data_IF_386852573381
#
_entry.id   IF_386852573381
#
_cell.length_a   1.000
_cell.length_b   1.000
_cell.length_c   1.000
_cell.angle_alpha   90.00
_cell.angle_beta   90.00
_cell.angle_gamma   90.00
#
_symmetry.space_group_name_H-M   'P 1'
#
loop_
_entity.id
_entity.type
_entity.pdbx_description
1 polymer ?
#
# COMPACT_ATOMS: atom_id res chain seq x y z
N UNK A 1 -24.21 -6.53 39.84
CA UNK A 1 -23.34 -6.08 39.46
C UNK A 1 -23.25 -6.22 38.22
N UNK A 2 -23.00 -5.30 37.42
CA UNK A 2 -23.48 -5.53 35.89
C UNK A 2 -21.58 -5.02 35.20
N UNK A 3 -21.41 -5.51 35.03
CA UNK A 3 -19.71 -5.82 33.95
C UNK A 3 -20.24 -4.71 33.02
N UNK A 4 -19.27 -3.29 33.61
CA UNK A 4 -19.08 -2.40 32.10
C UNK A 4 -18.46 -2.51 30.97
N UNK A 5 -17.70 -3.56 30.95
CA UNK A 5 -16.87 -3.98 29.58
C UNK A 5 -17.37 -5.11 29.11
N UNK A 6 -18.22 -4.46 27.62
CA UNK A 6 -18.49 -4.96 26.55
C UNK A 6 -17.32 -5.98 26.13
N UNK A 7 -17.62 -7.27 25.89
CA UNK A 7 -16.95 -8.15 24.90
C UNK A 7 -16.25 -7.36 24.22
N UNK A 8 -14.48 -7.48 24.73
CA UNK A 8 -13.40 -7.22 23.37
C UNK A 8 -13.89 -8.38 22.48
N UNK A 9 -14.35 -8.31 21.21
CA UNK A 9 -14.26 -8.93 20.17
C UNK A 9 -12.83 -9.33 19.85
N UNK A 10 -12.41 -10.26 20.47
CA UNK A 10 -11.03 -10.49 20.07
C UNK A 10 -10.85 -10.79 18.19
N UNK A 11 -10.17 -9.59 17.84
CA UNK A 11 -9.99 -9.95 16.16
C UNK A 11 -9.47 -11.52 16.01
N UNK A 12 -9.98 -12.53 16.18
CA UNK A 12 -9.39 -13.83 15.47
C UNK A 12 -8.55 -13.56 14.49
N UNK A 13 -7.23 -14.11 14.71
CA UNK A 13 -5.93 -14.23 13.91
C UNK A 13 -6.38 -14.67 12.75
N UNK A 14 -6.93 -13.99 11.32
CA UNK A 14 -6.87 -14.84 10.40
C UNK A 14 -5.43 -15.27 9.28
N UNK A 15 -5.63 -16.64 9.59
CA UNK A 15 -4.08 -16.85 8.92
C UNK A 15 -3.83 -16.75 7.17
N UNK A 16 -2.60 -16.49 7.06
CA UNK A 16 -2.51 -15.63 6.06
C UNK A 16 -1.47 -16.63 4.57
N UNK A 17 -2.83 -16.68 4.15
CA UNK A 17 -2.20 -18.19 2.93
C UNK A 17 -1.90 -17.49 1.77
N UNK A 18 -0.76 -16.16 1.88
CA UNK A 18 -0.51 -15.67 0.05
C UNK A 18 0.50 -16.37 -0.49
N UNK A 19 1.38 -17.39 0.84
CA UNK A 19 2.69 -18.34 0.03
C UNK A 19 1.91 -19.59 -0.66
N UNK A 20 0.38 -19.54 -0.82
CA UNK A 20 -0.06 -20.71 -1.55
C UNK A 20 0.13 -20.47 -3.13
N UNK A 21 -0.07 -18.70 -3.40
CA UNK A 21 0.40 -18.21 -4.70
C UNK A 21 1.61 -17.78 -5.19
N UNK A 22 1.84 -16.95 -6.01
CA UNK A 22 3.02 -16.97 -7.00
C UNK A 22 3.30 -16.45 -8.18
N UNK A 23 2.90 -15.06 -8.06
CA UNK A 23 3.26 -14.28 -9.18
C UNK A 23 4.96 -13.78 -9.27
N UNK A 24 5.42 -13.97 -10.24
CA UNK A 24 6.74 -13.64 -10.32
C UNK A 24 6.92 -11.89 -10.20
N UNK A 25 8.08 -12.18 -9.57
CA UNK A 25 7.92 -10.64 -8.84
C UNK A 25 7.42 -9.94 -7.77
N UNK A 26 6.38 -10.67 -7.04
CA UNK A 26 5.67 -10.85 -6.15
C UNK A 26 6.26 -10.96 -4.73
N UNK A 27 6.63 -9.90 -4.33
CA UNK A 27 7.18 -10.29 -2.58
C UNK A 27 6.66 -9.74 -1.70
N UNK A 28 5.99 -10.80 -0.78
CA UNK A 28 5.04 -10.13 0.41
C UNK A 28 5.89 -10.11 1.88
N UNK A 29 6.06 -9.07 2.65
CA UNK A 29 7.11 -9.09 4.05
C UNK A 29 6.23 -8.98 4.97
N UNK A 30 5.56 -10.22 5.88
CA UNK A 30 5.17 -9.57 6.81
C UNK A 30 5.75 -9.33 7.87
N UNK A 31 5.24 -8.37 8.85
CA UNK A 31 6.08 -7.94 10.19
C UNK A 31 7.32 -6.71 9.54
N UNK A 32 7.03 -5.89 8.42
CA UNK A 32 8.02 -5.29 7.59
C UNK A 32 8.74 -4.55 8.63
N UNK A 33 7.46 -3.76 9.70
CA UNK A 33 7.79 -2.59 10.60
C UNK A 33 7.49 -3.81 12.37
N UNK A 34 8.35 -2.84 12.99
CA UNK A 34 8.03 -3.18 14.40
C UNK A 34 6.37 -2.46 15.29
N UNK A 35 6.02 -2.71 15.96
CA UNK A 35 5.34 -2.02 16.64
C UNK A 35 5.05 -0.35 16.58
N UNK A 36 6.21 -0.39 17.35
CA UNK A 36 7.15 0.92 17.45
C UNK A 36 7.06 2.28 16.13
N UNK A 37 7.53 1.35 15.05
CA UNK A 37 7.84 1.84 14.23
C UNK A 37 6.33 2.41 13.39
N UNK A 38 5.33 1.09 13.47
CA UNK A 38 4.21 1.50 12.77
C UNK A 38 3.33 2.59 13.94
N UNK A 39 3.08 2.86 14.86
CA UNK A 39 3.02 3.70 15.91
C UNK A 39 3.43 5.38 15.49
N UNK A 40 4.73 5.06 15.63
CA UNK A 40 5.33 6.09 14.93
C UNK A 40 5.23 6.68 13.66
N UNK A 41 5.16 6.27 12.86
CA UNK A 41 4.63 6.17 11.26
C UNK A 41 3.08 6.82 11.03
N UNK A 42 1.84 5.66 12.27
CA UNK A 42 0.85 6.47 11.92
C UNK A 42 0.42 7.53 12.36
N UNK A 43 1.17 8.12 13.64
CA UNK A 43 1.40 9.05 14.20
C UNK A 43 1.93 10.56 14.14
N UNK A 44 3.23 10.21 13.08
CA UNK A 44 3.31 11.09 12.25
C UNK A 44 2.72 11.22 10.47
N UNK A 45 2.20 10.49 10.37
CA UNK A 45 1.29 10.66 8.90
C UNK A 45 0.29 11.50 9.56
N UNK A 46 -0.64 11.60 10.45
CA UNK A 46 -1.85 11.97 11.17
C UNK A 46 -1.31 13.65 11.53
N UNK A 47 -0.33 13.81 12.08
CA UNK A 47 0.26 15.12 11.85
C UNK A 47 0.57 16.33 10.96
N UNK A 48 0.47 15.52 9.71
CA UNK A 48 0.32 16.32 8.42
C UNK A 48 -1.13 15.92 7.84
N UNK A 49 -0.75 17.29 6.59
CA UNK A 49 -2.09 17.75 6.42
C UNK A 49 -2.75 16.72 5.13
N UNK A 50 -3.97 16.19 4.74
CA UNK A 50 -4.73 15.48 4.31
C UNK A 50 -5.17 16.09 3.04
N UNK A 51 -5.14 15.24 2.07
CA UNK A 51 -5.61 16.39 0.51
C UNK A 51 -6.73 15.34 0.24
N UNK A 52 -8.31 15.86 -0.17
CA UNK A 52 -9.04 14.91 -0.62
C UNK A 52 -9.93 14.88 -1.93
N UNK A 53 -8.50 15.19 -2.69
CA UNK A 53 -8.29 14.86 -4.05
C UNK A 53 -9.09 14.01 -4.54
N UNK A 54 -9.32 12.93 -4.10
CA UNK A 54 -10.47 11.56 -4.47
C UNK A 54 -10.91 11.06 -3.26
N UNK A 55 -11.85 9.93 -4.11
CA UNK A 55 -12.88 9.08 -3.06
C UNK A 55 -12.01 8.61 -1.47
N UNK A 56 -10.60 8.67 -1.23
CA UNK A 56 -10.29 8.77 0.01
C UNK A 56 -9.25 10.01 0.26
N UNK A 57 -8.62 9.72 1.25
CA UNK A 57 -7.79 11.42 1.59
C UNK A 57 -6.28 10.49 1.13
N UNK A 58 -5.48 11.39 0.68
CA UNK A 58 -4.07 10.95 0.07
C UNK A 58 -3.14 12.02 1.03
N UNK A 59 -1.64 12.31 0.79
CA UNK A 59 -0.64 12.80 0.68
C UNK A 59 0.52 12.25 0.06
N UNK A 60 0.88 13.76 -0.54
CA UNK A 60 1.69 13.29 -1.61
C UNK A 60 3.52 14.01 -1.06
N UNK A 61 4.31 13.57 -1.25
CA UNK A 61 5.48 13.12 -0.69
C UNK A 61 6.85 12.99 -1.93
N UNK A 62 7.78 14.15 -2.65
CA UNK A 62 8.81 13.87 -3.12
C UNK A 62 7.75 14.77 -4.28
N UNK A 63 7.18 14.02 -5.61
CA UNK A 63 6.75 14.68 -6.11
C UNK A 63 5.19 14.15 -6.49
N UNK A 64 4.30 15.13 -6.61
CA UNK A 64 2.92 14.75 -7.30
C UNK A 64 2.78 14.04 -8.22
N UNK A 65 1.49 13.27 -8.39
CA UNK A 65 1.30 12.60 -9.39
C UNK A 65 0.09 13.08 -10.10
N UNK A 66 0.22 13.27 -11.30
CA UNK A 66 -0.86 13.73 -11.99
C UNK A 66 -2.33 12.71 -12.42
N UNK A 67 -3.06 12.10 -11.69
CA UNK A 67 -4.05 11.20 -11.84
C UNK A 67 -4.93 11.28 -13.25
N UNK A 68 -5.05 12.29 -14.04
CA UNK A 68 -5.44 12.63 -14.81
C UNK A 68 -5.25 12.21 -16.10
N UNK A 69 -3.77 12.88 -16.26
CA UNK A 69 -2.48 13.05 -17.40
C UNK A 69 -1.81 11.93 -17.20
N UNK A 70 -1.74 10.87 -15.89
CA UNK A 70 -1.11 9.53 -16.24
C UNK A 70 0.86 10.45 -16.12
N UNK A 71 0.92 11.17 -16.25
CA UNK A 71 2.49 11.81 -15.93
C UNK A 71 3.05 12.42 -14.74
N UNK A 72 4.24 12.26 -14.57
CA UNK A 72 5.63 13.28 -13.65
C UNK A 72 5.95 13.85 -14.40
N UNK A 73 6.55 15.11 -14.27
CA UNK A 73 7.74 15.94 -15.01
C UNK A 73 8.03 16.55 -13.38
N UNK A 74 9.42 17.35 -13.62
CA UNK A 74 10.22 18.34 -12.82
C UNK A 74 9.63 19.28 -12.33
N UNK A 75 8.31 19.52 -12.79
CA UNK A 75 7.48 20.66 -11.98
C UNK A 75 7.01 20.61 -11.24
N UNK A 76 6.54 18.86 -11.02
CA UNK A 76 5.76 18.28 -9.95
C UNK A 76 6.37 17.74 -9.14
N UNK A 77 8.37 18.07 -8.52
CA UNK A 77 8.42 18.13 -7.40
C UNK A 77 8.08 19.02 -6.63
N UNK A 78 7.39 18.35 -5.44
CA UNK A 78 6.41 19.25 -4.29
C UNK A 78 7.74 19.63 -3.55
N UNK A 79 8.14 18.82 -2.79
CA UNK A 79 9.48 18.89 -1.65
C UNK A 79 10.86 17.34 -1.81
N UNK A 80 11.36 17.23 -0.69
CA UNK A 80 12.26 16.44 -0.40
C UNK A 80 11.05 15.65 0.62
N UNK A 81 11.32 14.15 0.44
CA UNK A 81 10.91 13.37 1.59
C UNK A 81 11.12 14.25 2.98
N UNK A 82 10.27 14.03 3.68
CA UNK A 82 10.20 14.45 4.89
C UNK A 82 11.59 13.41 5.65
N UNK A 83 12.67 13.69 6.99
CA UNK A 83 13.20 12.81 7.89
C UNK A 83 12.34 11.32 7.91
N UNK A 84 11.35 11.52 8.59
CA UNK A 84 10.87 9.93 8.89
C UNK A 84 10.20 9.16 7.71
N UNK A 85 10.33 9.42 6.56
CA UNK A 85 10.18 9.04 5.03
C UNK A 85 11.50 8.37 4.44
N UNK A 86 12.30 9.57 4.63
CA UNK A 86 13.72 9.53 3.97
C UNK A 86 14.34 8.47 4.27
N UNK A 87 14.03 8.22 6.10
CA UNK A 87 15.11 6.90 6.63
C UNK A 87 14.41 5.64 6.19
N UNK A 88 13.24 5.66 5.72
CA UNK A 88 12.24 3.99 5.23
C UNK A 88 12.88 4.43 3.89
N UNK A 89 12.83 5.03 3.07
CA UNK A 89 13.46 5.00 1.66
C UNK A 89 14.41 4.42 1.98
N UNK A 90 15.48 4.91 2.29
CA UNK A 90 17.09 4.75 2.25
C UNK A 90 17.36 3.05 2.69
N UNK A 91 16.17 3.25 3.99
CA UNK A 91 16.20 1.53 4.45
C UNK A 91 16.16 0.03 2.99
N UNK A 92 14.78 0.67 2.45
CA UNK A 92 14.41 0.13 1.48
C UNK A 92 15.62 -0.20 0.11
N UNK A 93 16.38 0.66 -0.04
CA UNK A 93 17.56 0.60 -0.72
C UNK A 93 18.67 -0.50 -0.24
N UNK A 94 18.82 -0.44 1.44
CA UNK A 94 19.94 -0.95 1.84
C UNK A 94 19.46 -2.44 2.23
N UNK A 95 18.62 -2.66 1.84
CA UNK A 95 17.77 -4.25 1.93
C UNK A 95 17.81 -4.56 0.50
N UNK A 96 17.59 -3.96 -0.22
CA UNK A 96 18.28 -4.55 -1.96
C UNK A 96 16.52 -4.51 -2.16
N UNK A 97 15.65 -3.64 -1.79
CA UNK A 97 14.13 -3.89 -2.07
C UNK A 97 14.53 -2.92 -3.81
N UNK A 98 14.62 -1.96 -3.64
CA UNK A 98 15.03 -0.99 -4.60
C UNK A 98 16.64 -0.72 -5.04
N UNK A 99 16.60 -0.85 -6.49
CA UNK A 99 18.11 -0.66 -6.56
C UNK A 99 18.84 0.63 -6.54
N UNK A 100 17.87 1.64 -6.17
CA UNK A 100 18.19 3.12 -6.15
C UNK A 100 16.84 3.57 -5.18
N UNK A 101 17.28 4.51 -4.57
CA UNK A 101 16.46 5.75 -3.01
C UNK A 101 15.19 5.61 -3.69
N UNK A 102 14.09 5.47 -3.52
CA UNK A 102 13.00 5.94 -3.82
C UNK A 102 12.43 7.55 -3.57
N UNK A 103 12.12 8.22 -4.52
CA UNK A 103 11.91 9.59 -3.78
C UNK A 103 10.69 10.30 -4.47
N UNK A 104 9.87 9.56 -3.84
CA UNK A 104 7.99 9.49 -4.48
C UNK A 104 7.54 8.70 -3.12
N UNK A 105 6.63 8.71 -2.38
CA UNK A 105 5.72 8.70 -1.61
C UNK A 105 4.10 9.06 -1.66
N UNK A 106 3.27 7.90 -2.09
CA UNK A 106 2.31 8.69 -1.87
C UNK A 106 1.54 7.97 -0.47
N UNK A 107 0.95 8.30 0.76
CA UNK A 107 -0.22 7.95 1.82
C UNK A 107 -1.11 7.78 1.27
N UNK A 108 -1.77 6.97 1.34
CA UNK A 108 -3.50 6.77 0.87
C UNK A 108 -4.06 6.18 2.11
N UNK A 109 -5.45 6.99 2.68
CA UNK A 109 -6.13 6.35 3.68
C UNK A 109 -6.98 5.94 3.22
N UNK A 110 -7.74 4.35 3.82
CA UNK A 110 -8.87 4.00 3.51
C UNK A 110 -9.73 3.49 4.77
N UNK A 111 -11.27 4.27 5.17
CA UNK A 111 -12.07 3.80 5.55
C UNK A 111 -13.03 2.57 5.30
N UNK A 112 -13.67 2.02 6.08
CA UNK A 112 -14.37 1.06 5.88
C UNK A 112 -15.70 1.38 4.72
N UNK A 113 -15.56 0.63 3.52
CA UNK A 113 -16.15 1.33 2.17
C UNK A 113 -14.94 1.93 1.40
N UNK A 114 -13.97 2.26 1.13
CA UNK A 114 -13.68 2.86 0.49
C UNK A 114 -12.69 1.56 -0.20
N UNK A 115 -11.90 1.96 -1.19
CA UNK A 115 -10.74 1.33 -1.99
C UNK A 115 -9.93 1.86 -3.50
N UNK A 116 -9.64 0.76 -4.14
CA UNK A 116 -8.97 1.69 -5.44
C UNK A 116 -9.45 0.75 -6.60
N UNK A 117 -9.72 1.02 -7.56
CA UNK A 117 -10.14 0.23 -8.36
C UNK A 117 -8.59 -0.45 -8.95
N UNK A 118 -8.92 -1.83 -10.20
CA UNK A 118 -7.79 -2.74 -10.21
C UNK A 118 -6.79 -1.57 -11.58
N UNK A 119 -5.42 -1.46 -11.10
CA UNK A 119 -4.53 -0.59 -11.61
C UNK A 119 -3.21 -1.41 -11.93
N UNK A 120 -2.82 -0.70 -12.79
CA UNK A 120 -0.89 -1.20 -13.00
C UNK A 120 -0.52 0.88 -12.57
N UNK A 121 0.60 0.84 -11.67
CA UNK A 121 1.34 1.88 -11.37
C UNK A 121 2.00 2.69 -12.52
N UNK A 122 1.53 3.80 -13.26
CA UNK A 122 2.07 4.57 -14.23
C UNK A 122 4.23 3.50 -15.04
N UNK A 123 3.54 2.96 -15.84
CA UNK A 123 5.02 2.47 -15.98
C UNK A 123 6.01 3.51 -16.75
N UNK A 124 5.83 4.56 -17.20
CA UNK A 124 7.05 5.23 -18.26
C UNK A 124 7.05 6.34 -16.58
N UNK A 125 6.30 6.32 -15.66
CA UNK A 125 6.49 7.24 -14.44
C UNK A 125 7.37 7.06 -13.63
N UNK A 126 7.22 5.37 -13.27
CA UNK A 126 8.15 5.08 -12.42
C UNK A 126 8.92 3.63 -12.72
N UNK A 127 9.97 3.78 -11.83
CA UNK A 127 11.00 2.42 -12.06
C UNK A 127 10.30 0.65 -12.09
N UNK A 128 11.06 -0.12 -12.15
CA UNK A 128 10.87 -1.51 -12.13
C UNK A 128 10.43 -1.77 -11.02
N UNK A 129 10.06 -1.31 -9.72
CA UNK A 129 10.07 -1.55 -8.32
C UNK A 129 8.84 -0.28 -7.72
N UNK A 130 7.78 -0.87 -7.36
CA UNK A 130 6.71 -0.60 -5.97
C UNK A 130 6.96 -1.44 -5.10
N UNK A 131 6.41 -0.72 -3.68
CA UNK A 131 6.44 -1.13 -2.85
C UNK A 131 5.78 -0.47 -1.35
N UNK A 132 4.83 -1.37 -1.40
CA UNK A 132 3.69 -0.56 -0.48
C UNK A 132 3.34 -1.22 0.94
N UNK A 133 3.71 -0.43 1.91
CA UNK A 133 3.86 -0.63 3.71
C UNK A 133 1.96 -0.60 3.92
N UNK A 134 1.82 -1.36 4.65
CA UNK A 134 0.23 -1.65 5.13
C UNK A 134 0.82 -1.15 6.60
N UNK A 135 -0.51 0.00 7.29
CA UNK A 135 -0.89 0.39 8.69
C UNK A 135 -2.32 0.02 9.08
N UNK A 136 -2.40 0.20 10.51
CA UNK A 136 -3.63 0.19 11.19
C UNK A 136 -4.37 -1.16 10.75
N UNK A 137 -5.50 -1.00 10.08
CA UNK A 137 -6.46 -2.02 9.40
C UNK A 137 -5.67 -3.31 8.08
N UNK A 138 -6.07 -4.53 8.36
CA UNK A 138 -5.88 -6.13 7.08
C UNK A 138 -6.97 -5.56 6.29
N UNK A 139 -6.29 -5.93 4.99
CA UNK A 139 -7.59 -5.78 3.82
C UNK A 139 -7.04 -7.13 3.09
N UNK A 140 -7.85 -7.52 2.06
CA UNK A 140 -7.22 -8.20 1.01
C UNK A 140 -6.95 -7.35 -0.34
N UNK A 141 -6.13 -7.28 -1.27
CA UNK A 141 -5.55 -6.74 -1.91
C UNK A 141 -5.90 -7.68 -3.44
N UNK A 142 -6.82 -7.43 -4.42
CA UNK A 142 -6.59 -8.25 -5.61
C UNK A 142 -5.74 -8.30 -6.44
N UNK A 143 -4.62 -9.10 -6.84
CA UNK A 143 -4.20 -8.99 -8.64
C UNK A 143 -4.99 -9.82 -9.66
N UNK A 144 -4.79 -9.15 -10.96
CA UNK A 144 -6.09 -9.32 -11.72
C UNK A 144 -4.57 -9.62 -13.01
N UNK A 145 -4.83 -10.62 -13.33
CA UNK A 145 -4.09 -10.67 -14.83
C UNK A 145 -4.77 -9.56 -15.69
N UNK A 146 -3.64 -8.77 -16.44
CA UNK A 146 -3.92 -8.00 -17.26
C UNK A 146 -4.75 -7.91 -18.44
N UNK A 147 -4.31 -9.23 -18.91
CA UNK A 147 -4.86 -10.26 -20.26
C UNK A 147 -5.92 -11.38 -20.00
N UNK A 148 -5.95 -12.19 -18.92
CA UNK A 148 -6.83 -12.75 -18.19
C UNK A 148 -7.59 -11.92 -16.92
N UNK A 149 -8.75 -11.58 -16.92
CA UNK A 149 -9.85 -11.00 -16.38
C UNK A 149 -10.23 -11.82 -14.93
N UNK A 150 -10.27 -13.29 -15.24
CA UNK A 150 -11.03 -14.25 -14.41
C UNK A 150 -9.33 -14.96 -13.95
N UNK A 151 -8.97 -14.12 -13.73
CA UNK A 151 -7.51 -14.45 -13.58
C UNK A 151 -6.80 -13.56 -12.25
N UNK A 152 -7.49 -13.87 -10.92
CA UNK A 152 -7.98 -13.14 -9.88
C UNK A 152 -6.83 -13.94 -8.52
N UNK A 153 -6.06 -13.30 -8.26
CA UNK A 153 -5.07 -13.70 -6.70
C UNK A 153 -5.58 -12.98 -6.07
N UNK A 154 -6.34 -13.01 -4.52
CA UNK A 154 -6.84 -12.57 -3.93
C UNK A 154 -5.00 -12.72 -2.41
N UNK A 155 -4.57 -11.43 -2.21
CA UNK A 155 -3.62 -11.32 -1.37
C UNK A 155 -3.82 -10.40 0.33
N UNK A 156 -4.00 -10.99 1.24
CA UNK A 156 -4.35 -10.43 2.51
C UNK A 156 -2.60 -9.49 2.67
N UNK A 157 -3.23 -8.21 2.77
CA UNK A 157 -2.22 -7.38 3.38
C UNK A 157 -2.54 -7.19 5.05
N UNK A 158 -1.77 -7.48 5.88
CA UNK A 158 -1.72 -7.71 7.34
C UNK A 158 -0.83 -6.28 8.19
N UNK A 159 -1.39 -5.89 9.04
CA UNK A 159 -0.95 -4.51 9.66
C UNK A 159 0.80 -4.92 9.83
N UNK A 160 1.22 -4.04 8.89
CA UNK A 160 3.16 -3.89 9.46
C UNK A 160 3.58 -4.24 7.96
N UNK A 161 2.82 -4.92 7.33
CA UNK A 161 3.20 -5.91 6.46
C UNK A 161 3.72 -4.90 4.79
N UNK A 162 4.74 -5.62 3.74
CA UNK A 162 4.71 -4.77 2.84
C UNK A 162 4.61 -6.21 1.82
N UNK A 163 4.01 -4.96 0.75
CA UNK A 163 3.73 -5.65 -0.84
C UNK A 163 5.09 -5.14 -1.55
N UNK A 164 6.20 -5.87 -2.36
CA UNK A 164 6.56 -5.57 -3.20
C UNK A 164 6.69 -5.89 -4.79
N UNK A 165 6.55 -5.21 -5.43
CA UNK A 165 5.84 -4.96 -7.29
C UNK A 165 7.48 -5.45 -7.77
N UNK A 166 7.91 -6.33 -8.91
CA UNK A 166 8.38 -6.27 -9.57
C UNK A 166 8.43 -7.14 -10.47
N UNK A 167 9.30 -7.05 -11.67
CA UNK A 167 8.85 -8.04 -13.23
C UNK A 167 7.24 -7.75 -13.41
N UNK A 168 6.93 -9.19 -13.41
CA UNK A 168 5.14 -9.47 -13.92
C UNK A 168 4.20 -8.93 -12.76
N UNK A 169 4.37 -9.37 -11.50
CA UNK A 169 3.65 -8.40 -10.57
C UNK A 169 3.23 -6.58 -10.65
N UNK A 170 4.92 -6.24 -11.57
CA UNK A 170 4.79 -5.00 -11.62
C UNK A 170 3.83 -4.40 -12.88
N UNK A 171 4.42 -5.18 -13.98
CA UNK A 171 3.67 -4.65 -15.50
C UNK A 171 2.48 -5.70 -15.98
N UNK A 172 2.18 -7.33 -15.61
CA UNK A 172 1.16 -7.96 -15.75
C UNK A 172 -0.15 -8.17 -15.12
N UNK A 173 0.10 -7.49 -13.87
CA UNK A 173 -0.64 -7.82 -12.93
C UNK A 173 -1.18 -6.45 -12.46
N UNK A 174 -2.78 -6.17 -12.80
CA UNK A 174 -3.27 -5.27 -12.23
C UNK A 174 -3.63 -5.29 -10.17
N UNK A 175 -3.33 -4.29 -9.16
CA UNK A 175 -3.95 -4.55 -8.13
C UNK A 175 -5.48 -3.59 -7.53
N UNK A 176 -5.72 -4.06 -6.91
CA UNK A 176 -7.00 -3.33 -6.33
C UNK A 176 -7.48 -4.15 -5.23
N UNK A 177 -8.38 -2.80 -4.84
CA UNK A 177 -8.85 -3.08 -3.06
C UNK A 177 -10.40 -2.89 -3.50
N UNK A 178 -11.46 -3.93 -3.12
CA UNK A 178 -12.68 -3.35 -3.21
C UNK A 178 -13.41 -2.80 -2.25
N UNK A 179 -14.54 -1.99 -2.81
CA UNK A 179 -15.00 -1.21 -2.22
C UNK A 179 -16.11 -1.63 -1.08
N UNK A 180 -15.56 -2.22 -0.20
CA UNK A 180 -16.62 -2.96 0.72
C UNK A 180 -16.09 -2.70 2.49
N UNK A 181 -17.23 -2.73 3.49
CA UNK A 181 -16.75 -2.90 4.79
C UNK A 181 -16.11 -3.94 5.37
N UNK A 182 -16.02 -5.18 4.97
CA UNK A 182 -15.51 -6.48 5.01
C UNK A 182 -15.01 -7.36 3.84
N UNK A 183 -13.85 -7.39 3.90
CA UNK A 183 -13.07 -8.68 3.01
C UNK A 183 -13.76 -10.07 3.26
N UNK A 184 -13.55 -10.94 2.31
CA UNK A 184 -14.04 -12.67 2.48
C UNK A 184 -12.50 -12.71 2.10
N UNK A 185 -11.74 -13.48 2.78
CA UNK A 185 -10.36 -14.46 2.69
C UNK A 185 -10.67 -15.67 2.93
N UNK A 186 -10.75 -16.84 2.19
CA UNK A 186 -11.02 -18.13 2.42
C UNK A 186 -12.51 -18.09 3.30
N UNK A 187 -12.37 -19.10 4.21
CA UNK A 187 -13.41 -19.15 4.90
C UNK A 187 -13.65 -18.13 6.07
N UNK A 188 -13.17 -17.23 6.31
CA UNK A 188 -13.00 -15.63 7.33
C UNK A 188 -13.63 -14.75 6.48
N UNK A 189 -14.07 -13.60 7.63
CA UNK A 189 -14.67 -12.63 7.51
C UNK A 189 -13.81 -11.60 7.90
N UNK A 190 -13.23 -10.67 7.22
CA UNK A 190 -12.80 -9.89 8.17
C UNK A 190 -13.23 -8.32 7.77
N UNK A 191 -13.25 -7.88 9.08
CA UNK A 191 -14.09 -6.62 9.02
C UNK A 191 -13.47 -5.49 8.90
N UNK A 192 -13.07 -4.55 8.06
CA UNK A 192 -12.49 -3.26 7.71
C UNK A 192 -12.56 -2.05 8.90
N UNK A 193 -11.53 -2.14 9.55
CA UNK A 193 -10.92 -0.97 9.93
C UNK A 193 -10.51 0.31 9.10
N UNK A 194 -9.87 1.75 9.66
CA UNK A 194 -9.07 2.48 9.14
C UNK A 194 -7.77 1.70 8.66
N UNK A 195 -7.57 1.74 7.53
CA UNK A 195 -5.91 1.49 6.97
C UNK A 195 -5.36 2.62 6.30
N UNK A 196 -3.64 3.08 6.60
CA UNK A 196 -3.08 3.33 5.76
C UNK A 196 -2.04 3.00 4.76
N UNK A 197 -1.87 3.22 3.70
CA UNK A 197 -0.88 2.69 2.66
C UNK A 197 0.51 3.54 2.42
N UNK A 198 1.33 3.44 2.82
CA UNK A 198 2.73 4.12 2.41
C UNK A 198 3.00 3.10 0.89
N UNK A 199 2.85 3.87 -0.37
CA UNK A 199 3.38 3.33 -1.07
C UNK A 199 4.83 4.42 -1.62
N UNK A 200 5.84 3.54 -1.97
CA UNK A 200 7.29 4.04 -2.43
C UNK A 200 7.69 3.41 -3.45
N UNK A 201 8.10 4.57 -4.47
CA UNK A 201 8.62 4.59 -6.04
C UNK A 201 9.64 5.19 -6.60
N UNK A 202 10.27 4.95 -7.16
CA UNK A 202 11.22 5.55 -7.94
C UNK A 202 10.74 6.67 -9.36
N UNK A 203 11.01 8.22 -9.13
CA UNK A 203 10.28 8.37 -10.01
C UNK A 203 11.38 8.37 -11.21
N UNK A 204 11.07 7.99 -12.18
CA UNK A 204 11.10 8.85 -13.88
C UNK A 204 11.00 9.72 -14.76
N UNK A 205 12.44 11.07 -14.75
CA UNK A 205 11.65 11.90 -15.39
C UNK A 205 11.92 12.02 -16.78
N UNK A 206 11.29 12.36 -17.84
CA UNK A 206 11.94 12.60 -19.07
C UNK A 206 12.44 13.96 -19.44
N UNK A 207 13.35 13.74 -19.96
CA UNK A 207 14.38 14.98 -20.06
C UNK A 207 13.87 15.76 -21.17
#
# INVERSE_FOLDING_TARGET
MYDLFGEIETIAHVENHNDNYKINGLTYLPNFVTKQEHDFLLSSIDKEPWLDDLKRRVQHYGYKYDYKFHRINHNMRITELPEWLAKFAIRLYQQGIFKVIPDQVIVNEYLPGQGITNHIDCPPCFSDTVASLSLGSQCVMNFTNKDDKDDVIPYLLDKSSMVVLKEDARYCWMHGIKMVKSDNYFDHKIIRQRRVSLTFRKVILED
#
